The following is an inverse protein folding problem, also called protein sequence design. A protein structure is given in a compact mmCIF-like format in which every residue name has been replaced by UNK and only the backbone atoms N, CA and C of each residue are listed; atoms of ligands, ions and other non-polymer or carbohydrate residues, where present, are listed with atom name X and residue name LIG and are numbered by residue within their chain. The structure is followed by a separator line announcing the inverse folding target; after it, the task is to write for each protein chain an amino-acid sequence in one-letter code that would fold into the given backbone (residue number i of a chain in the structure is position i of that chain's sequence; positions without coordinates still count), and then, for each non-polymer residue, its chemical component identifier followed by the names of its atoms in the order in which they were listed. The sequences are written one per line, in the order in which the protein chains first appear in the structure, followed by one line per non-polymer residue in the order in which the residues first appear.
data_IF_544220373878
#
_entry.id   IF_544220373878
#
_cell.length_a   1.000
_cell.length_b   1.000
_cell.length_c   1.000
_cell.angle_alpha   90.00
_cell.angle_beta   90.00
_cell.angle_gamma   90.00
#
_symmetry.space_group_name_H-M   'P 1'
#
loop_
_entity.id
_entity.type
_entity.pdbx_description
1 polymer ?
#
# COMPACT_ATOMS: atom_id res chain seq x y z
N UNK A 1 -11.61 4.09 14.81
CA UNK A 1 -10.33 4.22 14.10
C UNK A 1 -9.27 5.90 13.87
N UNK A 2 -8.05 5.53 14.58
CA UNK A 2 -7.43 6.81 14.72
C UNK A 2 -6.10 6.65 13.81
N UNK A 3 -6.49 7.40 12.60
CA UNK A 3 -5.10 7.31 11.54
C UNK A 3 -4.73 9.19 11.93
N UNK A 4 -3.53 9.39 12.30
CA UNK A 4 -3.18 10.82 12.09
C UNK A 4 -2.90 11.38 11.20
N UNK A 5 -3.81 12.07 10.69
CA UNK A 5 -3.62 13.05 9.64
C UNK A 5 -2.28 13.45 8.99
N UNK A 6 -1.13 13.75 10.15
CA UNK A 6 0.43 14.34 9.69
C UNK A 6 0.67 13.52 9.34
N UNK A 7 0.65 12.10 9.04
CA UNK A 7 1.12 10.97 7.60
C UNK A 7 0.92 11.38 6.14
N UNK A 8 -0.01 11.76 6.21
CA UNK A 8 -0.74 12.20 5.07
C UNK A 8 0.19 13.80 4.40
N UNK A 9 1.31 13.52 3.62
CA UNK A 9 1.84 14.92 3.03
C UNK A 9 1.48 14.62 1.87
N UNK A 10 2.43 15.88 0.81
CA UNK A 10 2.21 16.75 -0.56
C UNK A 10 2.37 15.71 -1.79
N UNK A 11 2.95 14.61 -1.10
CA UNK A 11 2.99 13.64 -2.58
C UNK A 11 3.32 12.06 -2.02
N UNK A 12 2.95 11.96 -1.00
CA UNK A 12 3.05 10.45 -0.44
C UNK A 12 2.69 10.62 1.12
N UNK A 13 2.71 8.99 1.89
CA UNK A 13 1.96 8.74 2.92
C UNK A 13 3.31 8.45 3.72
N UNK A 14 3.97 9.41 4.89
CA UNK A 14 5.06 8.59 5.76
C UNK A 14 4.72 9.48 7.39
N UNK A 15 5.07 8.04 8.14
CA UNK A 15 5.01 8.51 9.05
C UNK A 15 6.15 7.41 10.57
N UNK A 16 6.64 7.43 11.11
CA UNK A 16 6.69 6.73 12.17
C UNK A 16 6.36 4.88 12.70
N UNK A 17 7.08 4.02 12.58
CA UNK A 17 6.42 2.95 12.82
C UNK A 17 6.11 2.59 14.34
N UNK A 18 4.96 2.15 14.21
CA UNK A 18 4.15 2.20 15.83
C UNK A 18 4.05 3.19 16.57
N UNK A 19 4.11 4.46 15.95
CA UNK A 19 3.37 5.77 16.71
C UNK A 19 2.70 6.49 15.20
N UNK A 20 2.85 7.11 14.32
CA UNK A 20 2.13 7.64 13.43
C UNK A 20 1.75 6.54 12.34
N UNK A 21 2.53 5.70 11.93
CA UNK A 21 2.24 4.86 11.14
C UNK A 21 1.84 3.23 12.10
N UNK A 22 0.79 2.57 11.54
CA UNK A 22 0.57 1.09 12.29
C UNK A 22 0.06 1.14 11.49
N UNK A 23 0.19 -1.08 11.77
CA UNK A 23 -0.64 -2.17 11.11
C UNK A 23 -1.79 -1.60 10.73
N UNK A 24 -2.64 -1.27 11.41
CA UNK A 24 -4.31 -1.14 11.27
C UNK A 24 -4.08 -0.07 10.28
N UNK A 25 -3.52 1.24 10.54
CA UNK A 25 -3.37 2.50 9.12
C UNK A 25 -3.00 1.92 8.02
N UNK A 26 -1.88 0.73 8.13
CA UNK A 26 -1.67 0.65 6.79
C UNK A 26 -2.64 -0.37 5.97
N UNK A 27 -3.41 -1.27 6.40
CA UNK A 27 -4.83 -1.82 6.50
C UNK A 27 -5.81 -0.88 5.56
N UNK A 28 -6.24 0.53 6.58
CA UNK A 28 -7.11 0.99 6.22
C UNK A 28 -6.43 2.29 4.64
N UNK A 29 -5.51 2.32 4.94
CA UNK A 29 -4.86 3.16 3.69
C UNK A 29 -4.69 2.49 2.41
N UNK A 30 -4.68 0.63 2.69
CA UNK A 30 -4.65 -0.06 1.18
C UNK A 30 -5.96 -0.04 1.06
N UNK A 31 -7.18 -0.43 1.68
CA UNK A 31 -8.52 -0.10 1.36
C UNK A 31 -9.08 0.71 1.30
N UNK A 32 -8.53 2.19 1.36
CA UNK A 32 -8.57 3.81 0.68
C UNK A 32 -7.63 3.63 -0.73
N UNK A 33 -6.68 2.90 -0.86
CA UNK A 33 -6.75 2.84 -2.14
C UNK A 33 -7.04 1.79 -3.12
N UNK A 34 -7.28 0.69 -2.47
CA UNK A 34 -7.95 -0.62 -3.53
C UNK A 34 -9.26 0.24 -4.30
N UNK A 35 -10.26 1.00 -2.78
CA UNK A 35 -11.56 1.78 -3.31
C UNK A 35 -11.36 2.76 -3.86
N UNK A 36 -10.88 3.60 -3.92
CA UNK A 36 -10.48 4.59 -5.25
C UNK A 36 -10.10 4.00 -6.34
N UNK A 37 -9.39 2.79 -6.18
CA UNK A 37 -8.74 2.38 -8.31
C UNK A 37 -9.83 1.37 -8.31
N UNK A 38 -11.11 0.90 -7.93
CA UNK A 38 -11.91 0.20 -7.86
C UNK A 38 -12.74 1.21 -8.43
N UNK A 39 -13.04 2.33 -8.02
CA UNK A 39 -14.23 3.53 -8.87
C UNK A 39 -13.54 3.76 -10.11
N UNK A 40 -12.11 3.48 -10.24
CA UNK A 40 -11.85 3.97 -11.52
C UNK A 40 -12.05 2.72 -12.55
N UNK A 41 -12.19 1.53 -11.94
CA UNK A 41 -12.19 0.19 -13.23
C UNK A 41 -11.28 -0.79 -12.69
N UNK A 42 -10.35 0.17 -12.29
CA UNK A 42 -9.06 -1.05 -11.91
C UNK A 42 -9.32 -2.49 -10.84
N UNK A 43 -8.84 -3.04 -11.75
CA UNK A 43 -8.86 -4.84 -11.06
C UNK A 43 -8.11 -5.23 -10.03
N UNK A 44 -6.66 -4.74 -10.15
CA UNK A 44 -5.46 -5.43 -10.25
C UNK A 44 -4.59 -4.43 -9.56
N UNK A 45 -3.74 -4.18 -8.61
CA UNK A 45 -2.28 -3.33 -8.01
C UNK A 45 -1.52 -4.31 -8.10
N UNK A 46 -0.64 -4.08 -8.14
CA UNK A 46 1.14 -3.96 -7.92
C UNK A 46 1.71 -3.72 -6.32
N UNK A 47 1.70 -4.48 -5.55
CA UNK A 47 2.52 -4.13 -4.51
C UNK A 47 4.27 -4.60 -4.20
N UNK A 48 5.15 -3.38 -3.63
CA UNK A 48 6.42 -3.91 -3.77
C UNK A 48 6.51 -3.10 -2.16
N UNK A 49 7.95 -3.26 -1.98
CA UNK A 49 8.72 -3.04 -0.79
C UNK A 49 10.11 -2.84 -0.71
N UNK A 50 10.62 -1.83 0.27
CA UNK A 50 11.85 -1.73 0.24
C UNK A 50 12.33 -2.29 1.37
N UNK A 51 13.42 -2.55 1.82
CA UNK A 51 14.59 -3.20 2.86
C UNK A 51 14.45 -2.52 4.06
N UNK A 52 13.57 -2.29 4.81
CA UNK A 52 12.99 -1.71 6.19
C UNK A 52 12.70 -3.02 7.00
N UNK A 53 12.77 -2.79 8.08
CA UNK A 53 12.38 -4.18 9.03
C UNK A 53 11.14 -4.25 9.66
N UNK A 54 10.00 -3.19 8.81
CA UNK A 54 8.71 -2.91 9.16
C UNK A 54 8.55 -2.85 8.10
N UNK A 55 8.74 -3.72 6.51
CA UNK A 55 8.17 -3.19 5.36
C UNK A 55 7.39 -4.66 5.21
N UNK A 56 7.45 -5.99 5.66
CA UNK A 56 6.98 -7.30 5.72
C UNK A 56 5.56 -6.99 6.18
N UNK A 57 5.30 -6.47 7.66
CA UNK A 57 4.41 -6.08 8.03
C UNK A 57 3.40 -5.23 7.47
N UNK A 58 3.71 -4.04 7.18
CA UNK A 58 2.94 -2.86 6.62
C UNK A 58 2.80 -3.37 5.06
N UNK A 59 3.68 -3.91 4.40
CA UNK A 59 2.76 -4.28 3.39
C UNK A 59 1.88 -5.19 2.86
N UNK A 60 1.92 -6.83 4.00
CA UNK A 60 1.03 -7.35 4.17
C UNK A 60 0.09 -6.84 4.69
N UNK A 61 -0.53 -5.92 5.79
CA UNK A 61 -1.50 -5.15 6.24
C UNK A 61 -2.19 -4.41 4.92
N UNK A 62 -1.15 -4.02 4.54
CA UNK A 62 -1.25 -2.77 2.90
C UNK A 62 -2.39 -3.99 1.82
N UNK A 63 -1.07 -4.91 1.81
CA UNK A 63 -2.55 -5.77 0.60
C UNK A 63 -3.76 -6.70 1.51
N UNK A 64 -3.85 -6.76 2.66
CA UNK A 64 -5.06 -7.12 3.15
C UNK A 64 -6.09 -6.01 2.34
N UNK A 65 -5.68 -5.12 3.15
CA UNK A 65 -7.10 -3.99 2.93
C UNK A 65 -7.33 -3.99 1.21
N UNK A 66 -6.27 -4.06 0.48
CA UNK A 66 -5.82 -3.86 -1.35
C UNK A 66 -7.44 -4.90 -1.38
N UNK A 67 -7.06 -6.06 -1.23
CA UNK A 67 -7.27 -7.20 -1.59
C UNK A 67 -9.54 -6.97 -0.80
N UNK A 68 -9.24 -6.61 0.46
CA UNK A 68 -10.49 -6.38 1.13
C UNK A 68 -11.78 -5.39 0.00
N UNK A 69 -10.95 -4.09 -0.40
CA UNK A 69 -11.48 -3.61 -1.74
C UNK A 69 -11.81 -4.33 -2.95
N UNK A 70 -11.25 -5.49 -2.95
CA UNK A 70 -11.55 -5.61 -4.58
C UNK A 70 -10.81 -5.86 -5.31
N UNK A 71 -9.30 -5.77 -4.66
CA UNK A 71 -8.58 -5.80 -5.96
C UNK A 71 -7.61 -7.37 -6.03
N UNK A 72 -7.11 -7.77 -6.76
CA UNK A 72 -6.60 -8.36 -7.31
C UNK A 72 -4.74 -7.85 -6.94
N UNK A 73 -4.27 -8.62 -5.60
CA UNK A 73 -3.00 -8.02 -5.52
C UNK A 73 -1.60 -9.06 -6.50
N UNK A 74 -0.83 -7.97 -6.75
CA UNK A 74 0.57 -9.23 -7.40
C UNK A 74 1.44 -8.17 -6.72
N UNK A 75 1.81 -8.31 -5.62
CA UNK A 75 2.76 -8.83 -4.84
C UNK A 75 4.17 -9.05 -5.44
N UNK A 76 5.25 -8.09 -5.80
CA UNK A 76 6.57 -8.37 -6.25
C UNK A 76 7.60 -8.31 -5.49
N UNK A 77 7.15 -8.35 -4.25
CA UNK A 77 7.90 -8.45 -2.95
C UNK A 77 9.40 -7.33 -2.66
N UNK A 78 10.47 -8.13 -2.03
CA UNK A 78 11.64 -6.56 -1.85
C UNK A 78 12.32 -6.22 -3.28
N UNK A 79 11.87 -4.59 -3.34
CA UNK A 79 11.93 -4.11 -4.75
C UNK A 79 12.14 -2.55 -4.70
N UNK A 80 13.66 -2.17 -5.57
CA UNK A 80 13.89 -0.67 -5.57
C UNK A 80 12.32 -0.37 -6.16
N UNK A 81 11.94 1.05 -5.79
CA UNK A 81 10.82 1.59 -5.68
C UNK A 81 10.35 2.05 -7.89
N UNK A 82 11.52 2.48 -8.63
CA UNK A 82 11.58 2.47 -10.20
C UNK A 82 10.92 0.88 -10.56
N UNK A 83 11.40 -0.28 -9.96
CA UNK A 83 10.86 -1.56 -10.14
C UNK A 83 9.36 -1.86 -10.24
N UNK A 84 8.93 -1.36 -9.19
CA UNK A 84 7.42 -1.37 -8.93
C UNK A 84 6.32 -0.17 -9.92
N UNK A 85 7.52 0.90 -9.79
CA UNK A 85 6.95 1.76 -10.94
C UNK A 85 7.19 0.66 -12.70
N UNK A 86 8.29 0.65 -12.69
CA UNK A 86 8.10 -0.62 -13.96
C UNK A 86 6.83 -0.91 -14.00
N UNK A 87 6.83 -2.70 -13.13
CA UNK A 87 5.41 -3.41 -12.60
C UNK A 87 4.23 -2.84 -13.21
N UNK A 88 3.77 -1.26 -12.58
CA UNK A 88 2.32 -0.72 -13.13
C UNK A 88 1.98 -0.54 -14.52
N UNK A 89 2.91 -0.82 -15.32
CA UNK A 89 2.87 -0.76 -16.34
C UNK A 89 2.85 -2.04 -17.28
N UNK A 90 3.53 -3.02 -16.31
CA UNK A 90 3.68 -4.59 -17.36
C UNK A 90 3.12 -5.56 -16.50
N UNK A 91 3.01 -5.39 -15.61
CA UNK A 91 1.64 -6.48 -14.57
C UNK A 91 0.20 -6.12 -15.07
N UNK A 92 -0.80 -6.85 -14.76
CA UNK A 92 -2.30 -6.88 -15.13
C UNK A 92 -2.41 -5.42 -14.14
#
# INVERSE_FOLDING_TARGET
MNISDTIFRAYDIRGVVGKTLTEEAAFFIGKAIGEEAAEKGEKAIAVGRDGRLSSPLLARALSEGLMKAGLEVFDIGLVPTPVLYFATFHLP
#
